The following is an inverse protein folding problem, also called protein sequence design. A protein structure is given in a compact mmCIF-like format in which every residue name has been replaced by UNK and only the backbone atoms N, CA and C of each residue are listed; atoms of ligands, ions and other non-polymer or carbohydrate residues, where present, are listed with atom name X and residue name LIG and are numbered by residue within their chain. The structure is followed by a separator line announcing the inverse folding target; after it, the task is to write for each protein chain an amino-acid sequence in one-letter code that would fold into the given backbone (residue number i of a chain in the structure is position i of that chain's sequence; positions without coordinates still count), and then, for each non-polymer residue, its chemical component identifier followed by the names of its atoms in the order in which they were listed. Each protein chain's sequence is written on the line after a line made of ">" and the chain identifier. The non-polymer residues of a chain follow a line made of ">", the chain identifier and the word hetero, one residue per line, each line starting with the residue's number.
data_IF_528379762346
#
_entry.id   IF_528379762346
#
_cell.length_a   1.000
_cell.length_b   1.000
_cell.length_c   1.000
_cell.angle_alpha   90.00
_cell.angle_beta   90.00
_cell.angle_gamma   90.00
#
_symmetry.space_group_name_H-M   'P 1'
#
loop_
_entity.id
_entity.type
_entity.pdbx_description
1 polymer ?
#
# COMPACT_ATOMS: atom_id res chain seq x y z
N UNK A 1 17.18 4.16 -6.30
CA UNK A 1 15.58 4.13 -6.48
C UNK A 1 14.77 2.87 -6.25
N UNK A 2 14.17 2.53 -5.98
CA UNK A 2 13.50 1.25 -5.38
C UNK A 2 12.33 1.41 -6.06
N UNK A 3 12.24 0.09 -7.79
CA UNK A 3 10.97 0.13 -7.97
C UNK A 3 9.50 -0.75 -7.27
N UNK A 4 8.53 0.24 -7.55
CA UNK A 4 7.36 0.07 -6.58
C UNK A 4 6.73 -0.68 -7.80
N UNK A 5 5.47 -1.44 -6.50
CA UNK A 5 4.29 -2.26 -7.12
C UNK A 5 2.85 -1.51 -6.75
N UNK A 6 2.15 -2.07 -7.08
CA UNK A 6 0.67 -1.27 -6.69
C UNK A 6 -0.08 -3.05 -6.39
N UNK A 7 -0.71 -1.94 -5.78
CA UNK A 7 -2.16 -2.99 -4.88
C UNK A 7 -3.57 -2.20 -4.97
N UNK A 8 -4.50 -2.80 -5.85
CA UNK A 8 -5.87 -1.82 -5.45
C UNK A 8 -6.56 -2.98 -4.34
N UNK A 9 -6.99 -1.90 -3.19
CA UNK A 9 -7.65 -2.15 -2.32
C UNK A 9 -8.78 -1.12 -2.17
N UNK A 10 -9.71 -1.74 -1.56
CA UNK A 10 -11.16 -1.30 -1.58
C UNK A 10 -11.22 -0.42 -0.14
N UNK A 11 -11.85 0.46 -0.63
CA UNK A 11 -12.02 1.18 0.96
C UNK A 11 -13.26 0.55 1.63
N UNK A 12 -12.95 0.63 3.26
CA UNK A 12 -12.10 1.47 3.98
C UNK A 12 -10.68 1.04 4.59
N UNK A 13 -10.55 -0.06 3.52
CA UNK A 13 -9.26 -0.89 4.17
C UNK A 13 -7.78 0.40 3.40
N UNK A 14 -8.18 0.33 2.56
CA UNK A 14 -6.95 0.99 1.66
C UNK A 14 -6.52 2.54 2.41
N UNK A 15 -7.56 3.23 2.89
CA UNK A 15 -7.48 4.18 4.06
C UNK A 15 -6.89 3.75 5.67
N UNK A 16 -7.38 2.70 6.01
CA UNK A 16 -6.74 2.06 7.17
C UNK A 16 -4.89 1.67 7.16
N UNK A 17 -4.76 1.79 5.84
CA UNK A 17 -3.04 0.61 5.48
C UNK A 17 -2.82 1.88 5.18
N UNK A 18 -3.20 2.94 4.86
CA UNK A 18 -2.28 4.48 5.50
C UNK A 18 -2.44 5.30 6.65
N UNK A 19 -3.34 5.26 7.34
CA UNK A 19 -3.74 6.12 8.14
C UNK A 19 -4.15 5.38 9.06
N UNK A 20 -4.84 4.36 9.31
CA UNK A 20 -5.60 3.55 10.08
C UNK A 20 -4.52 2.17 11.23
N UNK A 21 -3.61 2.77 10.77
CA UNK A 21 -2.50 1.54 11.32
C UNK A 21 -2.60 -0.34 10.92
N UNK A 22 -3.17 -0.34 9.74
CA UNK A 22 -3.59 -1.75 9.17
C UNK A 22 -2.20 -1.94 8.66
N UNK A 23 -1.86 -3.38 9.59
CA UNK A 23 -0.36 -3.99 9.62
C UNK A 23 -0.19 -5.04 8.33
N UNK A 24 -1.37 -5.46 8.40
CA UNK A 24 -1.35 -6.73 7.58
C UNK A 24 -3.01 -6.47 6.38
N UNK A 25 -2.33 -6.98 5.06
CA UNK A 25 -3.71 -6.51 4.18
C UNK A 25 -3.80 -8.62 4.20
N UNK A 26 -5.02 -8.69 3.97
CA UNK A 26 -5.30 -9.99 3.73
C UNK A 26 -5.91 -10.42 2.46
N UNK A 27 -5.45 -11.51 1.59
CA UNK A 27 -5.55 -12.08 0.51
C UNK A 27 -5.84 -13.85 0.66
N UNK A 28 -6.65 -13.86 -0.66
CA UNK A 28 -6.63 -15.71 -0.84
C UNK A 28 -6.01 -16.68 -0.85
N UNK A 29 -4.73 -15.58 -1.54
CA UNK A 29 -3.82 -16.37 -1.63
C UNK A 29 -2.28 -15.61 -1.87
N UNK A 30 -1.45 -16.19 -2.08
CA UNK A 30 0.13 -15.27 -2.06
C UNK A 30 0.04 -14.74 -4.09
N UNK A 31 0.29 -13.66 -3.29
CA UNK A 31 0.06 -12.53 -4.79
C UNK A 31 1.51 -11.88 -5.00
N UNK A 32 2.33 -12.01 -4.18
CA UNK A 32 3.31 -10.84 -3.76
C UNK A 32 4.76 -11.98 -4.39
N UNK A 33 4.51 -13.04 -4.11
CA UNK A 33 5.72 -14.14 -4.69
C UNK A 33 6.67 -14.11 -3.24
N UNK A 34 7.56 -14.29 -3.91
CA UNK A 34 8.80 -13.63 -3.04
C UNK A 34 9.36 -12.14 -3.02
N UNK A 35 8.39 -11.07 -3.52
CA UNK A 35 8.76 -9.47 -3.78
C UNK A 35 8.71 -9.17 -2.38
N UNK A 36 9.62 -7.85 -1.73
CA UNK A 36 9.52 -7.41 -0.53
C UNK A 36 10.01 -5.57 -0.54
N UNK A 37 9.37 -5.27 -0.68
CA UNK A 37 9.71 -3.44 -0.78
C UNK A 37 8.44 -2.67 -1.44
N UNK A 38 8.90 -1.77 -1.58
CA UNK A 38 7.51 -0.20 -2.30
C UNK A 38 6.01 -0.78 -2.61
N UNK A 39 5.06 -0.62 -2.22
CA UNK A 39 4.20 -1.00 -2.83
C UNK A 39 2.83 0.20 -2.39
N UNK A 40 2.34 0.95 -3.98
CA UNK A 40 1.98 2.02 -3.80
C UNK A 40 0.28 1.19 -3.35
N UNK A 41 -0.36 1.69 -2.49
CA UNK A 41 -1.99 1.81 -2.62
C UNK A 41 -2.70 2.78 -3.09
N UNK A 42 -3.56 1.68 -4.07
CA UNK A 42 -4.40 2.17 -4.55
C UNK A 42 -5.97 1.46 -4.31
N UNK A 43 -6.61 3.06 -4.58
CA UNK A 43 -8.08 2.85 -3.91
C UNK A 43 -8.84 2.40 -4.85
N UNK A 44 -9.58 1.44 -4.82
CA UNK A 44 -10.49 0.64 -5.68
C UNK A 44 -11.56 1.67 -6.21
N UNK A 45 -12.53 1.40 -7.16
CA UNK A 45 -13.54 2.41 -7.35
C UNK A 45 -14.70 1.74 -6.52
N UNK A 46 -15.15 0.53 -6.11
CA UNK A 46 -15.77 0.06 -5.86
C UNK A 46 -15.63 -0.08 -4.01
N UNK A 47 -16.66 0.35 -2.99
CA UNK A 47 -15.87 -0.33 -1.75
C UNK A 47 -16.11 -1.77 -1.22
N UNK A 48 -15.41 -2.13 -0.34
CA UNK A 48 -15.90 -3.76 0.19
C UNK A 48 -16.79 -3.83 1.34
N UNK A 49 -17.84 -4.18 0.33
CA UNK A 49 -19.62 -5.20 0.77
C UNK A 49 -19.39 -5.35 2.55
N UNK A 50 -18.48 -5.87 2.69
CA UNK A 50 -18.40 -6.60 4.26
C UNK A 50 -17.17 -5.66 5.22
N UNK A 51 -17.34 -4.11 5.14
CA UNK A 51 -16.31 -3.72 5.99
C UNK A 51 -16.55 -3.69 7.74
N UNK A 52 -17.62 -4.37 8.33
CA UNK A 52 -17.42 -4.37 9.52
C UNK A 52 -16.40 -4.65 10.18
N UNK A 53 -15.62 -4.04 11.04
CA UNK A 53 -14.25 -4.49 11.64
C UNK A 53 -14.30 -4.01 12.92
N UNK A 54 -14.34 -4.23 14.22
CA UNK A 54 -14.33 -3.58 15.52
C UNK A 54 -13.22 -2.82 15.62
N UNK A 55 -11.76 -3.42 15.61
CA UNK A 55 -10.89 -2.62 14.87
C UNK A 55 -11.19 -1.28 14.17
N UNK A 56 -11.52 -1.49 13.09
CA UNK A 56 -11.54 -0.42 12.75
C UNK A 56 -12.64 0.42 13.17
N UNK A 57 -14.10 0.31 13.55
CA UNK A 57 -14.78 1.17 14.05
C UNK A 57 -14.01 1.65 15.82
N UNK A 58 -12.82 1.13 16.08
CA UNK A 58 -12.93 1.45 17.40
C UNK A 58 -11.70 2.47 17.31
N UNK A 59 -11.06 2.24 15.94
CA UNK A 59 -10.29 3.58 15.37
C UNK A 59 -11.09 5.07 14.96
N UNK A 60 -11.92 4.08 14.27
CA UNK A 60 -13.35 5.55 13.90
C UNK A 60 -13.78 5.80 14.74
N UNK A 61 -14.37 5.39 15.53
CA UNK A 61 -15.43 5.91 17.03
C UNK A 61 -15.07 6.68 18.14
N UNK A 62 -12.97 7.25 17.92
CA UNK A 62 -12.11 8.12 18.07
C UNK A 62 -13.34 9.76 17.79
N UNK A 63 -14.06 9.54 17.09
CA UNK A 63 -15.17 10.23 16.13
C UNK A 63 -16.26 10.00 16.80
N UNK A 64 -16.93 10.07 18.15
CA UNK A 64 -18.36 10.33 18.66
C UNK A 64 -19.58 9.35 18.33
N UNK A 65 -19.14 7.98 17.70
CA UNK A 65 -20.16 6.90 17.32
C UNK A 65 -20.44 7.32 16.14
N UNK A 66 -20.61 8.15 15.94
CA UNK A 66 -21.49 8.86 14.95
C UNK A 66 -21.14 8.02 13.24
N UNK A 67 -21.90 7.37 12.59
CA UNK A 67 -21.23 6.28 11.23
C UNK A 67 -22.27 7.79 10.35
N UNK A 68 -22.03 9.17 10.48
CA UNK A 68 -23.48 9.41 9.62
C UNK A 68 -22.49 10.98 9.61
N UNK A 69 -21.06 11.19 9.85
CA UNK A 69 -20.14 11.85 9.51
C UNK A 69 -19.59 11.78 7.77
N UNK A 70 -19.34 12.38 7.11
CA UNK A 70 -18.16 12.15 5.34
C UNK A 70 -17.11 11.27 6.04
N UNK A 71 -17.30 10.81 6.36
CA UNK A 71 -16.52 9.20 6.65
C UNK A 71 -15.22 9.59 5.78
N UNK A 72 -13.49 10.30 6.27
CA UNK A 72 -12.25 10.34 5.69
C UNK A 72 -12.13 9.31 4.57
N UNK A 73 -12.42 8.33 4.29
CA UNK A 73 -11.69 7.45 3.56
C UNK A 73 -12.88 6.98 2.53
N UNK A 74 -14.39 8.42 1.99
CA UNK A 74 -14.85 8.09 1.11
C UNK A 74 -14.41 8.56 -0.54
N UNK A 75 -13.71 9.57 -0.04
CA UNK A 75 -12.77 10.09 -1.47
C UNK A 75 -11.23 9.94 -0.91
N UNK A 76 -10.89 9.39 -1.67
CA UNK A 76 -10.49 9.86 -3.19
C UNK A 76 -11.00 7.67 -3.57
N UNK A 77 -11.33 7.78 -5.00
CA UNK A 77 -11.57 6.67 -5.55
C UNK A 77 -10.65 6.61 -7.09
N UNK A 78 -9.77 5.50 -7.17
CA UNK A 78 -9.69 5.31 -8.38
C UNK A 78 -7.91 6.17 -8.83
N UNK A 79 -7.75 6.36 -7.22
CA UNK A 79 -6.34 7.32 -7.08
C UNK A 79 -5.17 6.29 -5.96
N UNK A 80 -3.77 6.51 -6.02
CA UNK A 80 -3.05 6.11 -5.50
C UNK A 80 -2.82 7.58 -4.27
N UNK A 81 -3.01 6.86 -2.74
CA UNK A 81 -3.25 7.25 -1.77
C UNK A 81 -1.85 7.28 -0.97
N UNK A 82 -0.78 6.31 -1.30
CA UNK A 82 0.35 6.69 -0.48
C UNK A 82 1.10 5.04 -0.82
N UNK A 83 2.03 5.27 -0.02
CA UNK A 83 2.67 3.65 -0.45
C UNK A 83 3.17 3.28 0.92
N UNK A 84 3.46 1.71 1.59
CA UNK A 84 3.84 1.42 2.23
C UNK A 84 5.03 0.13 1.85
N UNK A 85 5.64 -0.59 2.99
CA UNK A 85 6.77 -1.30 2.09
C UNK A 85 6.29 -2.88 2.90
N UNK A 86 5.97 -4.01 1.63
CA UNK A 86 6.10 -5.08 1.54
C UNK A 86 6.81 -5.62 2.46
N UNK A 87 6.64 -5.75 4.04
CA UNK A 87 8.02 -6.57 4.56
C UNK A 87 7.98 -8.20 4.22
N UNK A 88 6.99 -8.97 4.67
CA UNK A 88 6.37 -10.01 4.88
C UNK A 88 5.44 -10.36 3.91
N UNK A 89 4.96 -11.78 3.79
CA UNK A 89 4.37 -12.43 2.66
C UNK A 89 4.18 -13.97 3.61
N UNK A 90 3.07 -14.60 3.98
CA UNK A 90 3.12 -15.81 4.48
C UNK A 90 1.18 -16.51 4.59
N UNK A 91 1.11 -17.51 4.88
CA UNK A 91 0.04 -18.19 5.01
C UNK A 91 -0.54 -18.65 6.17
N UNK A 92 -1.73 -18.24 6.63
CA UNK A 92 -2.44 -18.28 7.78
C UNK A 92 -1.90 -19.02 8.72
N UNK A 93 -1.53 -20.56 8.03
CA UNK A 93 -0.78 -21.68 9.09
C UNK A 93 0.38 -21.78 9.50
N UNK A 94 1.00 -20.44 9.14
CA UNK A 94 2.52 -19.97 9.76
C UNK A 94 2.22 -19.03 10.50
N UNK A 95 1.22 -18.20 11.27
CA UNK A 95 0.76 -17.70 11.75
C UNK A 95 0.26 -17.78 13.29
N UNK A 96 -0.95 -18.84 12.88
CA UNK A 96 -2.30 -19.17 13.40
C UNK A 96 -1.87 -20.02 14.34
N UNK A 97 -2.25 -19.36 15.30
CA UNK A 97 -1.52 -20.83 17.02
C UNK A 97 -2.79 -20.46 18.13
N UNK A 98 -3.28 -21.95 18.29
CA UNK A 98 -4.39 -22.08 19.43
C UNK A 98 -3.77 -21.91 20.96
N UNK A 99 -4.62 -21.21 21.59
CA UNK A 99 -4.71 -20.57 22.40
C UNK A 99 -5.41 -21.58 23.45
N UNK A 100 -4.47 -21.96 25.01
CA UNK A 100 -4.93 -22.86 25.84
C UNK A 100 -6.40 -22.87 26.59
N UNK A 101 -7.14 -21.26 25.77
CA UNK A 101 -8.89 -21.06 26.26
C UNK A 101 -9.92 -21.05 25.16
N UNK A 102 -9.02 -21.75 24.04
CA UNK A 102 -9.72 -22.12 22.71
C UNK A 102 -9.66 -20.97 21.81
N UNK A 103 -8.79 -19.92 21.87
CA UNK A 103 -8.57 -18.44 21.18
C UNK A 103 -7.86 -18.96 20.58
N UNK A 104 -8.13 -18.02 19.03
CA UNK A 104 -6.93 -18.23 17.96
C UNK A 104 -6.10 -17.24 17.89
N UNK A 105 -4.86 -17.07 18.25
CA UNK A 105 -3.71 -15.75 18.16
C UNK A 105 -3.26 -15.73 16.40
N UNK A 106 -3.41 -14.57 15.99
CA UNK A 106 -2.66 -14.74 14.30
C UNK A 106 -1.82 -13.51 14.60
N UNK A 107 -0.95 -13.05 13.53
CA UNK A 107 -0.19 -11.90 13.30
C UNK A 107 -0.37 -10.74 14.02
N UNK A 108 -1.30 -10.73 13.65
CA UNK A 108 -1.64 -8.81 13.83
C UNK A 108 -3.39 -8.96 14.16
N UNK A 109 -3.84 -8.01 15.35
CA UNK A 109 -5.40 -8.00 14.98
C UNK A 109 -5.97 -7.54 13.68
N UNK A 110 -5.33 -6.97 12.78
CA UNK A 110 -6.23 -7.14 11.44
C UNK A 110 -5.82 -7.85 10.21
N UNK A 111 -5.42 -9.34 11.13
CA UNK A 111 -5.15 -10.58 10.02
C UNK A 111 -6.55 -11.65 10.39
N UNK A 112 -6.81 -11.91 9.04
CA UNK A 112 -8.02 -12.77 9.25
C UNK A 112 -7.27 -14.39 9.57
N UNK A 113 -8.25 -15.51 9.79
CA UNK A 113 -7.75 -16.76 10.18
C UNK A 113 -7.93 -17.64 8.92
N UNK A 114 -7.99 -17.11 8.10
CA UNK A 114 -7.90 -17.57 6.71
C UNK A 114 -7.13 -17.00 5.12
N UNK A 115 -6.75 -17.80 4.52
CA UNK A 115 -5.80 -17.22 3.28
C UNK A 115 -4.44 -16.73 3.25
N UNK A 116 -3.87 -15.74 3.52
CA UNK A 116 -2.44 -15.30 3.01
C UNK A 116 -2.45 -13.59 3.68
N UNK A 117 -1.57 -13.46 4.38
CA UNK A 117 -0.99 -12.70 4.60
C UNK A 117 0.15 -11.72 4.56
N UNK A 118 -0.53 -10.58 3.66
CA UNK A 118 0.82 -9.38 3.37
C UNK A 118 0.98 -8.12 4.78
N UNK A 119 2.59 -8.61 5.09
CA UNK A 119 2.71 -7.82 6.30
C UNK A 119 3.26 -6.40 6.10
N UNK A 120 2.49 -5.19 6.13
CA UNK A 120 2.93 -3.82 5.76
C UNK A 120 3.56 -3.25 6.36
N UNK A 121 5.10 -2.17 6.28
CA UNK A 121 5.62 -1.70 7.17
C UNK A 121 5.44 0.06 6.63
N UNK A 122 5.75 0.82 7.65
CA UNK A 122 6.07 2.10 6.73
C UNK A 122 5.07 3.25 6.16
N UNK A 123 3.84 3.21 6.39
CA UNK A 123 3.06 3.84 5.80
C UNK A 123 3.22 5.36 5.65
N UNK A 124 3.21 5.53 4.38
CA UNK A 124 3.28 7.15 3.82
C UNK A 124 2.31 7.46 2.98
N UNK A 125 1.83 8.59 3.20
CA UNK A 125 0.44 9.30 2.49
C UNK A 125 1.44 10.36 1.26
N UNK A 126 0.35 10.22 0.41
CA UNK A 126 0.97 11.22 -1.08
C UNK A 126 0.36 12.53 -0.23
N UNK A 127 0.67 13.75 -0.68
CA UNK A 127 0.75 14.89 -0.25
C UNK A 127 -1.01 15.14 -1.15
N UNK A 128 -1.02 14.86 -2.79
CA UNK A 128 -2.08 14.47 -3.32
C UNK A 128 -2.46 12.95 -3.92
N UNK A 129 -3.92 12.86 -3.81
CA UNK A 129 -3.76 11.36 -4.45
C UNK A 129 -3.76 11.24 -6.31
N UNK A 130 -2.95 10.75 -6.74
CA UNK A 130 -2.30 10.29 -8.37
C UNK A 130 -3.60 9.65 -8.55
N UNK A 131 -4.60 10.59 -9.56
CA UNK A 131 -5.12 9.26 -10.76
C UNK A 131 -4.41 8.09 -11.25
N UNK A 132 -5.35 6.77 -11.31
CA UNK A 132 -4.36 5.84 -11.66
C UNK A 132 -5.67 4.75 -11.92
N UNK A 133 -4.73 4.16 -12.68
CA UNK A 133 -5.49 2.84 -13.11
C UNK A 133 -5.99 1.40 -12.59
N UNK A 134 -6.43 1.07 -11.52
CA UNK A 134 -6.38 -0.12 -10.39
C UNK A 134 -6.50 -1.71 -11.67
N UNK A 135 -5.92 -2.05 -11.15
CA UNK A 135 -6.32 -3.80 -11.98
C UNK A 135 -6.08 -4.77 -10.27
N UNK A 136 -6.18 -5.99 -10.42
CA UNK A 136 -5.97 -7.25 -9.99
C UNK A 136 -4.57 -7.46 -9.99
N UNK A 137 -4.32 -8.23 -8.52
CA UNK A 137 -2.93 -8.51 -8.00
C UNK A 137 -1.85 -7.33 -7.63
N UNK A 138 -0.32 -7.86 -7.60
CA UNK A 138 0.71 -6.94 -7.07
C UNK A 138 0.94 -6.89 -8.46
N UNK A 139 1.09 -5.48 -9.15
CA UNK A 139 1.62 -5.26 -10.33
C UNK A 139 2.95 -4.54 -10.10
N UNK A 140 3.63 -4.52 -11.36
CA UNK A 140 4.95 -3.77 -11.77
C UNK A 140 4.35 -2.05 -12.15
N UNK A 141 5.28 -1.18 -11.47
CA UNK A 141 4.55 0.21 -12.13
C UNK A 141 5.95 0.63 -12.70
N UNK A 142 6.05 1.93 -13.34
CA UNK A 142 6.84 2.66 -13.40
C UNK A 142 7.42 3.49 -12.86
N UNK A 143 6.63 3.42 -11.58
CA UNK A 143 7.18 4.44 -10.30
C UNK A 143 8.04 3.67 -9.35
N UNK A 144 8.79 4.53 -8.65
CA UNK A 144 9.76 4.61 -7.50
C UNK A 144 9.74 5.13 -6.65
N UNK A 145 11.00 4.87 -5.47
CA UNK A 145 11.40 5.76 -4.54
C UNK A 145 12.57 6.01 -4.37
N UNK A 146 12.49 7.09 -4.21
CA UNK A 146 13.83 7.57 -3.22
C UNK A 146 13.88 8.84 -2.54
N UNK A 147 14.37 8.61 -0.84
CA UNK A 147 13.88 9.66 0.32
C UNK A 147 12.14 9.50 0.20
N UNK A 148 11.86 10.95 0.54
CA UNK A 148 10.52 11.35 0.56
C UNK A 148 10.15 11.45 -0.43
N UNK A 149 10.26 10.93 -1.45
CA UNK A 149 9.65 11.18 -2.72
C UNK A 149 9.67 9.93 -3.75
N UNK A 150 7.99 9.83 -4.22
CA UNK A 150 8.00 9.64 -5.39
C UNK A 150 8.32 10.08 -6.85
N UNK A 151 8.48 8.93 -7.09
CA UNK A 151 9.32 9.78 -8.86
C UNK A 151 8.49 8.52 -10.09
N UNK A 152 8.27 9.07 -11.19
CA UNK A 152 8.15 8.09 -12.45
C UNK A 152 9.00 8.14 -13.62
N UNK A 153 9.68 6.95 -13.52
CA UNK A 153 10.23 6.61 -15.09
C UNK A 153 10.08 7.25 -15.94
N UNK A 154 10.69 7.99 -16.60
CA UNK A 154 10.18 8.87 -18.07
C UNK A 154 11.11 8.59 -19.39
N UNK A 155 10.54 8.35 -20.11
CA UNK A 155 11.68 7.99 -21.89
C UNK A 155 12.14 9.44 -21.88
N UNK A 156 11.77 10.70 -21.55
CA UNK A 156 12.39 11.81 -22.12
C UNK A 156 13.98 12.12 -21.83
N UNK A 157 14.63 10.97 -21.64
CA UNK A 157 16.24 10.90 -21.32
C UNK A 157 16.80 11.49 -23.37
N UNK A 158 16.88 13.14 -23.70
CA UNK A 158 17.28 13.59 -24.18
C UNK A 158 18.96 13.54 -24.50
N UNK A 159 19.68 12.80 -23.34
CA UNK A 159 21.03 13.02 -23.54
C UNK A 159 21.45 11.84 -24.60
N UNK A 160 21.12 10.47 -25.44
CA UNK A 160 21.50 9.89 -25.77
C UNK A 160 21.88 8.90 -25.81
N UNK A 161 21.65 8.25 -24.58
CA UNK A 161 22.50 7.34 -23.65
C UNK A 161 21.39 6.18 -24.33
N UNK A 162 20.26 5.85 -24.72
CA UNK A 162 19.43 5.18 -24.97
C UNK A 162 19.21 4.14 -23.81
N UNK A 163 18.38 4.88 -22.67
CA UNK A 163 17.68 4.31 -21.76
C UNK A 163 18.53 3.63 -20.54
N UNK A 164 19.75 3.58 -20.86
CA UNK A 164 20.24 2.72 -19.52
C UNK A 164 20.18 3.79 -18.17
N UNK A 165 19.31 3.24 -16.88
CA UNK A 165 19.26 3.68 -15.94
C UNK A 165 20.71 3.52 -14.76
N UNK A 166 21.64 4.75 -14.84
CA UNK A 166 22.59 4.12 -14.15
C UNK A 166 23.89 3.97 -14.74
N UNK A 167 23.81 4.05 -16.24
CA UNK A 167 25.40 4.06 -17.04
C UNK A 167 26.84 4.61 -16.28
N UNK A 168 27.74 4.43 -16.20
CA UNK A 168 28.78 4.65 -14.94
C UNK A 168 29.87 5.83 -15.17
N UNK A 169 29.18 6.81 -16.82
CA UNK A 169 30.00 7.82 -16.84
C UNK A 169 29.23 9.15 -17.47
N UNK A 170 29.12 10.24 -16.84
CA UNK A 170 28.40 11.29 -17.22
C UNK A 170 27.04 11.42 -17.28
N UNK A 171 25.83 10.80 -16.13
CA UNK A 171 24.80 11.40 -16.15
C UNK A 171 24.79 12.30 -14.38
N UNK A 172 24.15 12.85 -14.64
CA UNK A 172 23.56 13.80 -13.76
C UNK A 172 22.45 12.59 -12.57
N UNK A 173 22.47 12.78 -11.25
CA UNK A 173 21.71 11.60 -10.35
C UNK A 173 20.41 12.25 -10.55
N UNK A 174 19.39 11.76 -11.14
CA UNK A 174 17.67 11.82 -11.16
C UNK A 174 17.60 11.84 -12.73
N UNK A 175 18.47 11.76 -14.25
CA UNK A 175 17.91 11.99 -15.46
C UNK A 175 17.12 10.92 -15.66
N UNK A 176 15.84 10.81 -16.47
CA UNK A 176 14.77 9.90 -16.77
C UNK A 176 13.66 9.86 -15.98
N UNK A 177 13.92 10.61 -14.56
CA UNK A 177 13.13 10.46 -13.64
C UNK A 177 12.00 11.84 -13.37
N UNK A 178 10.80 11.73 -13.11
CA UNK A 178 10.34 12.89 -12.66
C UNK A 178 9.55 12.80 -11.28
N UNK A 179 9.98 13.79 -10.44
CA UNK A 179 8.96 13.75 -9.47
C UNK A 179 7.83 14.13 -9.44
N UNK A 180 6.96 13.11 -8.72
CA UNK A 180 5.39 13.30 -9.17
C UNK A 180 4.49 13.61 -7.56
N UNK A 181 5.27 13.46 -6.64
CA UNK A 181 4.31 13.95 -5.60
C UNK A 181 5.63 13.07 -4.61
N UNK A 182 5.65 13.92 -3.13
CA UNK A 182 6.02 14.31 -1.90
C UNK A 182 5.35 12.98 -0.79
N UNK A 183 6.09 12.24 -0.18
CA UNK A 183 5.50 10.99 0.88
C UNK A 183 5.72 11.63 2.31
N UNK A 184 4.93 11.46 2.95
CA UNK A 184 4.68 12.01 4.40
C UNK A 184 4.40 10.65 5.56
N UNK A 185 5.27 10.05 6.36
CA UNK A 185 5.17 9.18 7.55
C UNK A 185 3.92 9.71 7.87
N UNK A 186 3.18 8.25 7.61
CA UNK A 186 2.10 8.14 9.09
C UNK A 186 2.07 7.78 10.01
N UNK A 187 1.39 8.39 10.98
CA UNK A 187 1.75 7.79 13.10
C UNK A 187 0.93 6.55 12.83
#
# INVERSE_FOLDING_TARGET
>A
MSAARILTVRQPWAWAIIHGGKTVENRTRNIAGDYRGPVLIHVAKAYADDWQSNVLAGIMNRHDGVYDEPQPWRDPAGAIIGVVDLVDSHPVESCIEQQHDGDWFVCSEWAERAGHHLVLANPRALDEPIPYRGALGLRRTAFGIAGDWLYEETDRCTCGAGGTIGALYGHEPGCGLEPVARLAATS
#
